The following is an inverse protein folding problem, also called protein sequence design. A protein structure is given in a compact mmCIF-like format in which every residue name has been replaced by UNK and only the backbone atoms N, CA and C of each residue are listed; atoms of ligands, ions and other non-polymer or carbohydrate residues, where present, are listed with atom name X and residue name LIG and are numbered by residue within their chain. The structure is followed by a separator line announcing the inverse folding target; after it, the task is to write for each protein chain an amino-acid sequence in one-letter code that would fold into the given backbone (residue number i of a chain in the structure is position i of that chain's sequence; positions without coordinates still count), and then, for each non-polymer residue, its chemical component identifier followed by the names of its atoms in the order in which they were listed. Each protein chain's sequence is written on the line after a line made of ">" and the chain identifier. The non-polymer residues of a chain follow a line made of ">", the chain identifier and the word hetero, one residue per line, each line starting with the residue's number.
data_IF_535924000035
#
_entry.id   IF_535924000035
#
_cell.length_a   1.000
_cell.length_b   1.000
_cell.length_c   1.000
_cell.angle_alpha   90.00
_cell.angle_beta   90.00
_cell.angle_gamma   90.00
#
_symmetry.space_group_name_H-M   'P 1'
#
loop_
_entity.id
_entity.type
_entity.pdbx_description
1 polymer ?
#
# COMPACT_ATOMS: atom_id res chain seq x y z
N UNK A 1 0.53 -12.98 18.21
CA UNK A 1 0.25 -12.19 18.37
C UNK A 1 0.68 -11.12 18.22
N UNK A 2 1.09 -9.88 17.02
CA UNK A 2 1.30 -9.20 17.34
C UNK A 2 0.50 -7.76 17.85
N UNK A 3 1.42 -6.95 18.37
CA UNK A 3 0.63 -5.61 19.25
C UNK A 3 1.22 -4.68 18.41
N UNK A 4 0.67 -3.68 17.63
CA UNK A 4 0.68 -2.34 17.19
C UNK A 4 1.28 -1.62 18.37
N UNK A 5 2.38 -1.09 18.31
CA UNK A 5 2.63 -0.29 19.54
C UNK A 5 2.95 1.22 19.22
N UNK A 6 3.06 1.57 17.80
CA UNK A 6 3.50 2.87 16.83
C UNK A 6 3.42 2.77 15.46
N UNK A 7 2.45 3.14 14.71
CA UNK A 7 2.94 3.73 13.17
C UNK A 7 3.33 5.00 12.53
N UNK A 8 4.63 4.97 11.99
CA UNK A 8 4.87 6.92 11.69
C UNK A 8 4.77 6.59 10.18
N UNK A 9 3.65 6.95 8.94
CA UNK A 9 4.35 7.60 8.03
C UNK A 9 3.84 8.67 7.61
N UNK A 10 4.97 9.27 7.39
CA UNK A 10 4.96 10.70 6.85
C UNK A 10 5.52 11.27 4.71
N UNK A 11 4.83 11.92 4.50
CA UNK A 11 5.47 12.35 3.24
C UNK A 11 7.05 13.23 3.81
N UNK A 12 8.10 12.76 3.07
CA UNK A 12 9.71 13.55 3.46
C UNK A 12 9.67 14.80 2.98
N UNK A 13 8.44 15.70 1.55
CA UNK A 13 8.16 16.48 1.75
C UNK A 13 6.76 16.78 1.66
N UNK A 14 6.47 17.77 2.39
CA UNK A 14 5.46 17.82 3.51
C UNK A 14 4.31 19.04 2.36
N UNK A 15 4.76 19.44 1.06
CA UNK A 15 4.12 19.55 -0.27
C UNK A 15 3.53 18.66 -0.35
N UNK A 16 4.13 17.48 -1.12
CA UNK A 16 3.95 16.06 -1.31
C UNK A 16 2.76 15.15 -0.40
N UNK A 17 2.15 14.45 -1.35
CA UNK A 17 1.49 13.49 -0.98
C UNK A 17 2.24 12.03 -0.42
N UNK A 18 1.65 11.36 0.59
CA UNK A 18 2.36 10.34 0.92
C UNK A 18 2.09 9.27 0.61
N UNK A 19 2.94 8.58 -0.61
CA UNK A 19 2.54 7.46 -1.45
C UNK A 19 2.63 6.09 -0.76
N UNK A 20 2.98 6.00 0.50
CA UNK A 20 3.08 5.06 1.34
C UNK A 20 1.58 4.55 1.98
N UNK A 21 1.88 3.02 1.95
CA UNK A 21 0.50 2.50 2.67
C UNK A 21 1.10 1.53 3.98
N UNK A 22 0.55 1.11 5.00
CA UNK A 22 1.00 0.22 5.83
C UNK A 22 0.04 -0.57 6.52
N UNK A 23 -0.19 -1.62 7.10
CA UNK A 23 -1.07 -2.45 7.85
C UNK A 23 -0.40 -3.67 8.59
N UNK A 24 -1.87 -3.97 9.44
CA UNK A 24 -1.53 -5.60 10.45
C UNK A 24 -2.24 -6.20 10.53
N UNK A 25 -2.05 -7.14 10.57
CA UNK A 25 -3.12 -8.60 11.09
C UNK A 25 -2.98 -9.19 11.89
N UNK A 26 -3.47 -9.67 12.77
CA UNK A 26 -2.97 -10.65 13.22
C UNK A 26 -1.36 -11.32 14.01
N UNK A 27 -0.88 -12.04 13.37
CA UNK A 27 0.87 -12.15 13.75
C UNK A 27 1.46 -11.38 12.20
N UNK A 28 0.81 -10.89 11.15
CA UNK A 28 1.64 -10.20 10.12
C UNK A 28 1.44 -8.57 10.56
N UNK A 29 2.21 -8.01 9.67
CA UNK A 29 2.43 -6.72 9.23
C UNK A 29 3.40 -6.04 8.37
N UNK A 30 3.02 -5.36 7.36
CA UNK A 30 3.74 -5.29 6.15
C UNK A 30 3.71 -3.24 5.74
N UNK A 31 4.68 -3.09 5.23
CA UNK A 31 5.20 -1.42 4.36
C UNK A 31 5.35 -1.49 3.34
N UNK A 32 4.15 -0.48 2.46
CA UNK A 32 3.87 -1.06 0.99
C UNK A 32 4.99 1.08 0.76
N UNK A 33 5.85 0.71 0.24
CA UNK A 33 6.54 1.97 0.03
C UNK A 33 6.14 1.92 -1.71
N UNK A 34 5.28 3.28 -1.77
CA UNK A 34 4.72 4.03 -3.43
C UNK A 34 5.73 4.83 -4.02
N UNK A 35 6.34 3.93 -4.94
CA UNK A 35 7.33 4.34 -5.93
C UNK A 35 6.89 5.15 -6.94
N UNK A 36 7.57 6.41 -6.75
CA UNK A 36 7.11 7.63 -7.29
C UNK A 36 6.88 7.08 -9.17
N UNK A 37 5.61 7.96 -9.62
CA UNK A 37 4.85 8.43 -10.61
C UNK A 37 5.88 7.37 -11.56
N UNK A 38 5.14 7.18 -12.70
CA UNK A 38 5.76 6.46 -14.00
C UNK A 38 5.85 7.67 -14.79
N UNK A 39 4.96 8.19 -14.96
CA UNK A 39 3.92 9.74 -15.84
C UNK A 39 3.98 11.04 -15.24
N UNK A 40 3.65 11.67 -15.73
CA UNK A 40 3.49 13.22 -15.38
C UNK A 40 2.25 13.53 -15.36
N UNK A 41 1.22 12.43 -16.15
CA UNK A 41 -0.25 12.74 -15.47
C UNK A 41 -0.95 11.17 -15.33
N UNK A 42 -1.15 11.56 -14.05
CA UNK A 42 -1.89 10.08 -12.95
C UNK A 42 -2.81 9.32 -14.47
N UNK A 43 -2.70 7.77 -14.16
CA UNK A 43 -4.06 7.01 -15.08
C UNK A 43 -4.35 6.79 -13.94
N UNK A 44 -4.70 6.48 -12.69
CA UNK A 44 -5.43 6.58 -11.73
C UNK A 44 -6.71 7.99 -11.19
N UNK A 45 -7.90 7.64 -11.10
CA UNK A 45 -8.28 8.34 -10.15
C UNK A 45 -8.08 8.48 -8.82
N UNK A 46 -6.77 8.61 -8.95
CA UNK A 46 -5.99 9.17 -7.12
C UNK A 46 -5.03 9.97 -7.63
N UNK A 47 -4.51 10.72 -6.09
CA UNK A 47 -3.74 11.45 -6.15
C UNK A 47 -1.94 10.90 -7.14
N UNK A 48 -2.09 9.79 -6.66
CA UNK A 48 -1.06 9.46 -7.63
C UNK A 48 -1.14 8.05 -7.69
N UNK A 49 -0.78 7.59 -9.15
CA UNK A 49 -0.47 6.04 -9.43
C UNK A 49 0.22 5.51 -8.28
N UNK A 50 1.19 5.45 -7.88
CA UNK A 50 1.55 4.76 -6.90
C UNK A 50 0.30 4.76 -5.51
N UNK A 51 0.29 6.38 -4.83
CA UNK A 51 -0.66 5.56 -3.91
C UNK A 51 -1.63 4.27 -4.63
N UNK A 52 -2.72 4.86 -5.29
CA UNK A 52 -3.41 3.90 -5.93
C UNK A 52 -2.98 2.46 -5.76
N UNK A 53 -2.17 1.71 -6.36
CA UNK A 53 -1.78 0.67 -6.03
C UNK A 53 -0.80 0.03 -4.70
N UNK A 54 -0.38 1.39 -4.09
CA UNK A 54 0.10 0.96 -2.52
C UNK A 54 -1.61 0.87 -2.09
N UNK A 55 -2.39 1.73 -1.82
CA UNK A 55 -3.78 1.33 -1.30
C UNK A 55 -4.53 0.11 -1.53
N UNK A 56 -4.67 -0.23 -3.01
CA UNK A 56 -5.15 -1.37 -3.20
C UNK A 56 -4.28 -2.21 -2.91
N UNK A 57 -3.09 -2.56 -2.82
CA UNK A 57 -2.79 -3.88 -2.68
C UNK A 57 -2.81 -4.15 -0.93
N UNK A 58 -2.86 -2.87 -0.11
CA UNK A 58 -3.21 -2.44 1.01
C UNK A 58 -4.62 -3.26 1.59
N UNK A 59 -5.46 -3.09 1.01
CA UNK A 59 -7.48 -3.34 0.85
C UNK A 59 -7.02 -5.51 1.06
N UNK A 60 -6.25 -5.64 -0.34
CA UNK A 60 -5.96 -7.20 -0.39
C UNK A 60 -5.22 -7.90 0.51
N UNK A 61 -4.17 -7.45 1.21
CA UNK A 61 -3.34 -7.60 2.84
C UNK A 61 -4.19 -7.65 4.12
N UNK A 62 -5.04 -6.36 3.98
CA UNK A 62 -6.16 -6.78 5.04
C UNK A 62 -6.78 -7.80 5.03
N UNK A 63 -7.61 -7.98 4.21
CA UNK A 63 -9.04 -9.21 3.99
C UNK A 63 -8.19 -10.84 3.58
N UNK A 64 -6.57 -10.81 3.56
CA UNK A 64 -6.09 -11.97 3.62
C UNK A 64 -5.99 -13.08 4.64
N UNK A 65 -6.54 -13.73 4.92
CA UNK A 65 -6.38 -14.96 6.08
C UNK A 65 -5.41 -15.72 6.23
N UNK A 66 -4.65 -15.60 4.75
CA UNK A 66 -3.76 -17.07 4.39
C UNK A 66 -2.04 -16.02 4.05
N UNK A 67 -1.88 -16.70 3.01
CA UNK A 67 -0.43 -16.39 2.22
C UNK A 67 -0.50 -15.02 1.60
N UNK A 68 0.75 -13.94 2.26
CA UNK A 68 0.75 -12.86 2.21
C UNK A 68 0.94 -12.69 0.34
N UNK A 69 1.88 -13.36 0.18
CA UNK A 69 2.49 -13.81 -1.10
C UNK A 69 1.57 -14.01 -2.55
N UNK A 70 0.40 -14.75 -2.32
CA UNK A 70 -0.73 -15.19 -2.75
C UNK A 70 -1.51 -13.30 -2.72
N UNK A 71 -1.96 -12.49 -1.37
CA UNK A 71 -2.70 -11.54 -1.60
C UNK A 71 -1.83 -11.05 -1.94
N UNK A 72 -0.67 -10.74 -2.77
CA UNK A 72 0.32 -9.44 -3.77
C UNK A 72 0.09 -10.00 -4.82
N UNK A 73 -0.18 -11.35 -5.08
CA UNK A 73 -0.30 -11.55 -6.54
C UNK A 73 -2.01 -11.03 -6.93
N UNK A 74 -3.04 -11.62 -5.83
CA UNK A 74 -4.04 -11.09 -6.94
C UNK A 74 -4.71 -9.56 -6.49
N UNK A 75 -3.70 -8.65 -5.81
CA UNK A 75 -3.89 -7.49 -5.70
C UNK A 75 -3.14 -6.70 -7.38
N UNK A 76 -1.71 -7.75 -7.50
CA UNK A 76 -1.28 -7.37 -8.87
C UNK A 76 -2.46 -7.93 -10.55
N UNK A 77 -3.34 -8.95 -10.04
CA UNK A 77 -3.93 -8.92 -11.41
C UNK A 77 -5.34 -8.34 -11.47
N UNK A 78 -5.48 -7.88 -10.05
CA UNK A 78 -6.84 -6.84 -10.16
C UNK A 78 -6.36 -5.49 -10.80
N UNK A 79 -5.47 -5.69 -10.61
CA UNK A 79 -4.65 -3.62 -10.90
C UNK A 79 -4.53 -3.73 -12.48
N UNK A 80 -4.24 -4.90 -13.19
CA UNK A 80 -3.68 -4.99 -14.55
C UNK A 80 -4.65 -5.21 -15.29
#
# INVERSE_FOLDING_TARGET
>A
MLTLVEAISLAGDRAKQNDDAYGFAGDRAWVIDGATDLHDKPIADAASDATWIAHSANVFLLQTSHDMRQAVRMASVTAA
#
